data_IF_973822378208
#
_entry.id   IF_973822378208
#
_cell.length_a   1.000
_cell.length_b   1.000
_cell.length_c   1.000
_cell.angle_alpha   90.00
_cell.angle_beta   90.00
_cell.angle_gamma   90.00
#
_symmetry.space_group_name_H-M   'P 1'
#
loop_
_entity.id
_entity.type
_entity.pdbx_description
1 polymer ?
#
# COMPACT_ATOMS: atom_id res chain seq x y z
N UNK A 1 14.26 -1.18 -4.01
CA UNK A 1 14.52 -0.87 -5.35
C UNK A 1 13.42 -1.30 -6.39
N UNK A 2 13.46 -0.17 -7.84
CA UNK A 2 11.83 -0.25 -8.19
C UNK A 2 11.81 -1.61 -9.00
N UNK A 3 10.50 -1.27 -9.26
CA UNK A 3 10.40 -2.90 -9.52
C UNK A 3 10.46 -3.01 -11.08
N UNK A 4 10.92 -1.91 -11.75
CA UNK A 4 11.59 -2.47 -13.12
C UNK A 4 12.91 -2.51 -13.39
N UNK A 5 13.49 -2.25 -12.17
CA UNK A 5 15.13 -2.57 -12.43
C UNK A 5 15.72 -3.98 -12.77
N UNK A 6 15.01 -5.23 -12.44
CA UNK A 6 15.25 -6.18 -12.84
C UNK A 6 15.14 -6.27 -14.36
N UNK A 7 14.01 -6.05 -15.39
CA UNK A 7 14.26 -5.86 -16.68
C UNK A 7 14.91 -5.15 -17.13
N UNK A 8 15.27 -3.78 -16.88
CA UNK A 8 16.57 -2.99 -17.16
C UNK A 8 17.95 -3.49 -17.21
N UNK A 9 18.06 -3.92 -16.19
CA UNK A 9 19.50 -5.06 -16.25
C UNK A 9 19.73 -6.23 -17.26
N UNK A 10 18.58 -5.95 -17.93
CA UNK A 10 18.68 -7.56 -19.30
C UNK A 10 19.20 -6.39 -20.64
N UNK A 11 19.29 -5.34 -20.68
CA UNK A 11 20.01 -4.47 -21.59
C UNK A 11 21.09 -3.56 -20.92
N UNK A 12 21.55 -3.82 -20.30
CA UNK A 12 22.58 -3.01 -19.59
C UNK A 12 23.61 -4.22 -19.43
N UNK A 13 25.24 -3.09 -19.41
CA UNK A 13 26.21 -4.32 -19.03
C UNK A 13 26.27 -4.70 -17.43
N UNK A 14 26.29 -5.67 -17.25
CA UNK A 14 26.52 -6.93 -15.52
C UNK A 14 26.92 -5.64 -14.85
N UNK A 15 27.94 -4.84 -15.31
CA UNK A 15 29.02 -3.43 -14.64
C UNK A 15 28.38 -2.23 -13.97
N UNK A 16 26.99 -2.44 -14.71
CA UNK A 16 26.41 -1.39 -14.67
C UNK A 16 25.50 -1.18 -13.03
N UNK A 17 25.72 0.26 -12.12
CA UNK A 17 25.32 -0.05 -11.22
C UNK A 17 24.06 0.82 -11.07
N UNK A 18 22.78 0.71 -10.46
CA UNK A 18 22.07 0.96 -10.09
C UNK A 18 21.80 2.18 -8.75
N UNK A 19 21.19 3.38 -9.33
CA UNK A 19 21.42 4.57 -7.70
C UNK A 19 19.88 4.86 -8.16
N UNK A 20 19.52 4.63 -6.54
CA UNK A 20 17.91 5.45 -6.87
C UNK A 20 17.99 7.03 -6.80
N UNK A 21 17.24 7.56 -7.50
CA UNK A 21 17.79 9.20 -7.75
C UNK A 21 17.00 10.21 -6.38
N UNK A 22 16.49 9.09 -5.36
CA UNK A 22 16.15 9.55 -3.95
C UNK A 22 15.10 10.24 -3.91
N UNK A 23 14.45 10.22 -2.47
CA UNK A 23 13.01 10.51 -2.21
C UNK A 23 12.78 12.00 -2.06
N UNK A 24 12.09 12.59 -2.82
CA UNK A 24 10.99 13.53 -2.71
C UNK A 24 10.01 14.08 -3.24
N UNK A 25 9.14 15.22 -3.47
CA UNK A 25 8.20 15.44 -3.35
C UNK A 25 8.17 17.05 -4.06
N UNK A 26 6.60 17.67 -4.78
CA UNK A 26 6.95 19.34 -4.65
C UNK A 26 7.15 20.10 -3.66
N UNK A 27 6.97 19.29 -2.44
CA UNK A 27 7.36 20.32 -1.00
C UNK A 27 8.46 20.42 -1.09
N UNK A 28 9.78 19.61 -1.57
CA UNK A 28 11.44 19.58 -1.47
C UNK A 28 11.92 18.25 -1.48
N UNK A 29 13.23 18.17 -1.68
CA UNK A 29 14.17 17.39 -1.76
C UNK A 29 14.66 16.50 -0.07
N UNK A 30 13.85 15.06 0.52
CA UNK A 30 14.30 14.58 1.41
C UNK A 30 15.76 13.65 1.73
N UNK A 31 15.91 13.41 0.93
CA UNK A 31 16.95 12.15 0.97
C UNK A 31 18.02 12.03 -0.43
N UNK A 32 19.43 11.86 -0.25
CA UNK A 32 20.25 11.90 -1.01
C UNK A 32 20.97 10.63 -1.22
N UNK A 33 20.82 9.89 -1.90
CA UNK A 33 21.49 8.08 -2.14
C UNK A 33 23.00 8.37 -2.03
N UNK A 34 23.12 7.09 -1.16
CA UNK A 34 24.86 6.89 -1.13
C UNK A 34 25.59 5.63 -1.38
N UNK A 35 24.47 4.76 -1.46
CA UNK A 35 24.78 3.34 -2.21
C UNK A 35 23.95 2.95 -2.82
N UNK A 36 24.76 2.29 -4.10
CA UNK A 36 24.12 1.46 -5.05
C UNK A 36 22.96 0.41 -4.24
N UNK A 37 22.07 -0.16 -5.34
CA UNK A 37 21.30 -1.15 -5.33
C UNK A 37 20.29 -1.01 -3.88
N UNK A 38 20.40 0.53 -3.51
CA UNK A 38 19.68 0.33 -1.85
C UNK A 38 18.76 1.54 -2.42
N UNK A 39 17.43 1.18 -2.03
CA UNK A 39 16.70 2.37 -2.00
C UNK A 39 16.55 3.67 -0.97
N UNK A 40 17.23 3.52 -0.01
CA UNK A 40 17.36 3.97 1.40
C UNK A 40 18.60 5.50 0.90
N UNK A 41 18.36 6.73 1.38
CA UNK A 41 19.04 7.71 1.22
C UNK A 41 19.26 8.54 3.30
N UNK A 42 20.28 9.30 2.93
CA UNK A 42 20.90 10.18 3.88
C UNK A 42 19.60 10.85 3.95
N UNK A 43 19.14 11.50 4.96
CA UNK A 43 18.38 12.57 4.93
C UNK A 43 18.68 13.84 5.31
N UNK A 44 17.81 14.97 4.45
CA UNK A 44 18.84 15.83 4.30
C UNK A 44 18.67 17.09 5.24
N UNK A 45 19.16 17.48 6.26
CA UNK A 45 18.44 18.51 7.31
C UNK A 45 18.51 19.78 7.13
N UNK A 46 19.45 20.07 6.17
CA UNK A 46 19.57 21.61 5.82
C UNK A 46 18.26 22.28 4.89
N UNK A 47 17.35 21.21 4.31
CA UNK A 47 16.54 21.69 2.51
C UNK A 47 15.42 21.68 3.72
N UNK A 48 14.84 21.29 4.65
CA UNK A 48 13.79 21.11 5.29
C UNK A 48 13.70 20.79 6.68
N UNK A 49 12.81 21.54 7.75
CA UNK A 49 12.48 20.76 8.99
C UNK A 49 11.59 19.69 8.63
N UNK A 50 12.38 18.60 9.72
CA UNK A 50 11.51 16.89 9.98
C UNK A 50 10.77 17.08 11.17
N UNK A 51 10.34 16.68 11.30
CA UNK A 51 9.11 15.73 12.88
C UNK A 51 8.37 14.54 11.94
N UNK A 52 8.60 13.50 13.38
CA UNK A 52 8.17 12.48 12.66
C UNK A 52 7.16 11.62 13.81
N UNK A 53 6.02 11.34 12.94
CA UNK A 53 5.02 10.54 13.52
C UNK A 53 5.21 8.80 13.82
N UNK A 54 5.20 8.38 14.60
CA UNK A 54 5.42 6.78 14.89
C UNK A 54 3.76 6.11 13.99
N UNK A 55 4.82 5.77 13.22
CA UNK A 55 3.13 5.30 12.61
C UNK A 55 2.12 4.08 13.34
N UNK A 56 2.93 2.67 13.84
CA UNK A 56 2.41 1.53 14.45
C UNK A 56 2.28 1.74 15.80
N UNK A 57 2.76 2.94 16.43
CA UNK A 57 3.01 3.47 17.62
C UNK A 57 1.73 4.53 18.47
N UNK A 58 0.42 4.01 18.68
CA UNK A 58 -0.48 5.54 19.25
C UNK A 58 -0.45 5.75 20.30
N UNK A 59 0.98 5.49 21.10
CA UNK A 59 0.90 5.45 22.79
C UNK A 59 2.14 6.57 22.42
N UNK A 60 2.74 7.51 21.46
CA UNK A 60 3.39 8.53 21.15
C UNK A 60 2.36 9.86 21.05
N UNK A 61 1.94 10.41 21.42
CA UNK A 61 1.18 11.41 21.24
C UNK A 61 1.78 13.08 20.72
N UNK A 62 3.54 12.98 20.45
CA UNK A 62 3.90 13.91 19.85
C UNK A 62 4.85 13.46 18.97
N UNK A 63 4.62 14.26 17.90
CA UNK A 63 6.20 14.75 16.66
C UNK A 63 7.39 14.36 17.82
N UNK A 64 8.44 13.27 17.21
CA UNK A 64 9.56 13.12 17.36
C UNK A 64 10.48 14.08 16.26
N UNK A 65 11.83 13.86 16.86
CA UNK A 65 13.16 14.44 15.64
C UNK A 65 14.00 13.90 15.72
N UNK A 66 14.65 13.82 14.27
CA UNK A 66 15.66 13.03 13.39
C UNK A 66 16.88 12.42 14.62
N UNK A 67 17.27 12.43 15.79
CA UNK A 67 17.70 11.92 17.06
C UNK A 67 17.13 10.66 17.77
N UNK A 68 15.59 11.30 17.69
CA UNK A 68 14.97 10.12 18.73
C UNK A 68 14.21 9.10 17.98
N UNK A 69 14.62 9.00 16.57
CA UNK A 69 14.04 7.79 16.13
C UNK A 69 14.72 6.37 15.98
N UNK A 70 13.96 5.26 15.88
CA UNK A 70 14.95 3.95 16.11
C UNK A 70 14.72 3.41 15.02
N UNK A 71 15.65 2.55 14.35
CA UNK A 71 15.93 1.48 13.58
C UNK A 71 15.03 0.69 13.31
N UNK A 72 14.54 0.41 11.51
CA UNK A 72 13.12 -0.63 11.57
C UNK A 72 12.23 0.03 11.89
N UNK A 73 12.15 1.06 12.77
CA UNK A 73 10.66 1.41 12.96
C UNK A 73 10.67 1.89 12.07
N UNK A 74 8.88 2.49 11.94
CA UNK A 74 8.15 3.60 10.64
C UNK A 74 7.43 4.74 11.37
N UNK A 75 7.40 5.89 10.49
CA UNK A 75 7.25 7.05 10.76
C UNK A 75 6.31 7.87 9.58
N UNK A 76 5.26 8.73 10.04
CA UNK A 76 5.29 9.39 9.06
C UNK A 76 5.85 11.00 9.32
N UNK A 77 5.85 11.41 7.77
CA UNK A 77 6.88 12.43 7.86
C UNK A 77 6.02 13.83 8.10
N UNK A 78 6.41 14.71 8.52
CA UNK A 78 5.70 15.79 8.59
C UNK A 78 6.86 17.27 8.71
N UNK A 79 6.79 18.23 7.56
CA UNK A 79 7.58 19.12 6.87
C UNK A 79 7.01 20.57 7.08
N UNK A 80 8.34 21.60 7.56
CA UNK A 80 8.63 22.86 7.93
C UNK A 80 9.29 23.13 6.56
N UNK A 81 8.77 24.03 5.68
CA UNK A 81 9.82 24.39 4.78
C UNK A 81 9.52 26.04 4.39
N UNK A 82 10.51 26.42 3.58
CA UNK A 82 10.36 28.15 2.95
C UNK A 82 9.28 28.61 2.27
N UNK A 83 8.68 27.71 1.39
CA UNK A 83 7.73 27.86 1.06
C UNK A 83 6.52 28.23 1.73
N UNK A 84 6.36 28.08 3.10
CA UNK A 84 5.30 28.34 3.76
C UNK A 84 4.60 27.23 4.96
N UNK A 85 5.03 26.07 4.22
CA UNK A 85 4.09 24.65 4.94
C UNK A 85 4.77 24.17 6.37
N UNK A 86 3.82 24.88 7.00
CA UNK A 86 4.20 24.59 8.97
C UNK A 86 3.70 23.27 9.34
N UNK A 87 4.62 22.78 9.30
CA UNK A 87 4.23 21.08 10.20
C UNK A 87 3.25 19.92 9.56
N UNK A 88 3.71 19.94 8.04
CA UNK A 88 2.35 19.62 6.81
C UNK A 88 2.29 18.30 6.99
N UNK A 89 1.63 18.03 6.82
CA UNK A 89 1.34 15.84 7.01
C UNK A 89 1.68 15.48 5.34
N UNK A 90 2.81 15.43 4.45
CA UNK A 90 2.90 14.64 3.62
C UNK A 90 2.24 13.59 2.98
N UNK A 91 2.11 12.64 4.28
CA UNK A 91 1.37 11.51 4.55
C UNK A 91 2.53 10.40 3.65
N UNK A 92 3.82 10.59 3.81
CA UNK A 92 4.45 9.33 3.95
C UNK A 92 4.88 9.13 4.76
N UNK A 93 5.15 7.58 5.16
CA UNK A 93 5.73 6.68 6.01
C UNK A 93 7.10 6.38 5.70
N UNK A 94 8.21 6.64 6.01
CA UNK A 94 9.45 6.13 5.77
C UNK A 94 9.83 5.14 6.96
N UNK A 95 10.90 4.18 6.68
CA UNK A 95 11.56 3.10 7.69
C UNK A 95 12.74 3.85 7.78
N UNK A 96 13.48 3.74 8.78
CA UNK A 96 14.70 4.00 9.25
C UNK A 96 15.62 2.90 9.27
N UNK A 97 16.17 3.05 8.45
CA UNK A 97 17.72 2.12 7.72
C UNK A 97 18.57 2.47 8.89
N UNK A 98 18.94 3.52 9.18
CA UNK A 98 20.00 3.61 10.24
C UNK A 98 20.58 5.29 10.52
N UNK A 99 21.93 5.04 10.45
CA UNK A 99 22.16 6.12 10.99
C UNK A 99 23.76 7.14 9.91
N UNK A 100 23.88 8.32 8.99
CA UNK A 100 25.35 8.46 9.23
C UNK A 100 25.59 9.95 9.43
N UNK A 101 26.98 9.57 10.26
CA UNK A 101 27.38 10.86 10.98
C UNK A 101 26.20 11.74 11.53
N UNK A 102 25.11 10.85 11.94
CA UNK A 102 24.39 11.02 13.39
C UNK A 102 22.56 11.70 12.32
N UNK A 103 22.65 11.79 11.12
CA UNK A 103 21.85 11.91 10.55
C UNK A 103 21.16 10.62 10.01
N UNK A 104 19.62 10.34 10.40
CA UNK A 104 18.74 9.35 10.07
C UNK A 104 18.91 9.42 8.47
N UNK A 105 19.02 7.57 8.09
CA UNK A 105 19.12 7.03 7.05
C UNK A 105 17.92 6.47 6.37
N UNK A 106 17.44 7.34 5.37
CA UNK A 106 15.57 6.91 5.30
C UNK A 106 15.22 6.04 3.77
N UNK A 107 14.30 4.94 3.96
CA UNK A 107 13.59 4.51 2.84
C UNK A 107 12.42 4.97 3.12
N UNK A 108 11.65 5.53 1.63
CA UNK A 108 10.46 5.42 1.65
C UNK A 108 9.77 4.18 1.60
N UNK A 109 8.37 4.09 2.08
CA UNK A 109 7.63 2.88 2.02
C UNK A 109 6.84 2.92 1.64
N UNK A 110 5.72 3.95 1.63
CA UNK A 110 4.20 4.12 1.27
C UNK A 110 3.53 5.56 1.95
N UNK A 111 2.73 6.01 1.03
CA UNK A 111 1.48 6.77 1.46
C UNK A 111 0.82 6.44 2.61
N UNK A 112 0.63 7.38 3.57
CA UNK A 112 -0.10 6.94 4.61
C UNK A 112 -1.57 6.65 4.59
N UNK A 113 -2.04 7.27 3.56
CA UNK A 113 -3.61 6.46 2.72
C UNK A 113 -3.47 5.19 2.35
N UNK A 114 -2.67 4.41 1.80
CA UNK A 114 -2.56 3.36 1.30
C UNK A 114 -2.43 2.48 2.40
N UNK A 115 -3.39 2.55 3.16
CA UNK A 115 -3.56 1.32 4.06
C UNK A 115 -5.41 0.79 4.18
N UNK A 116 -5.71 -0.11 4.18
CA UNK A 116 -7.12 -0.43 4.72
C UNK A 116 -7.47 -0.66 6.31
N UNK A 117 -8.49 0.08 6.64
CA UNK A 117 -8.73 0.16 7.91
C UNK A 117 -10.11 -0.55 8.40
N UNK A 118 -10.17 -1.57 9.08
CA UNK A 118 -11.56 -1.53 10.00
C UNK A 118 -11.69 -1.55 10.84
N UNK A 119 -11.04 -2.24 11.79
CA UNK A 119 -10.33 -2.39 13.69
C UNK A 119 -9.92 -2.32 13.69
N UNK A 120 -8.39 -1.26 13.07
CA UNK A 120 -7.20 -1.01 13.61
C UNK A 120 -5.81 -1.57 13.38
N UNK A 121 -6.08 -2.75 12.07
CA UNK A 121 -4.97 -3.53 11.70
C UNK A 121 -4.41 -2.46 10.87
N UNK A 122 -4.53 -2.00 10.42
CA UNK A 122 -3.86 -0.48 9.03
C UNK A 122 -3.21 -2.19 8.24
N UNK A 123 -3.69 -2.38 7.52
CA UNK A 123 -3.58 -3.37 6.46
C UNK A 123 -2.92 -2.38 5.01
N UNK A 124 -1.35 -2.65 4.85
CA UNK A 124 -0.34 -2.29 4.24
C UNK A 124 -0.83 -2.61 2.91
N UNK A 125 -1.21 -1.65 1.94
CA UNK A 125 -1.09 -1.65 0.65
C UNK A 125 0.07 -2.80 -0.06
N UNK A 126 1.06 -3.12 0.31
CA UNK A 126 2.04 -3.83 0.09
C UNK A 126 1.67 -5.26 0.08
N UNK A 127 1.47 -5.98 0.96
CA UNK A 127 1.08 -6.62 1.75
C UNK A 127 -0.32 -7.26 0.69
N UNK A 128 -0.94 -6.68 0.23
CA UNK A 128 -1.81 -6.91 -0.69
C UNK A 128 -1.53 -7.19 -1.71
N UNK A 129 -0.74 -6.04 -2.18
CA UNK A 129 0.16 -6.53 -3.91
C UNK A 129 0.94 -7.69 -3.53
N UNK A 130 1.88 -8.17 -2.78
CA UNK A 130 2.57 -9.52 -2.34
C UNK A 130 1.66 -10.47 -2.27
N UNK A 131 0.69 -10.33 -1.88
CA UNK A 131 -0.51 -11.74 -1.93
C UNK A 131 -0.70 -12.02 -3.14
N UNK A 132 -1.10 -10.81 -3.97
CA UNK A 132 -2.03 -10.69 -5.11
C UNK A 132 -0.52 -11.05 -6.42
N UNK A 133 0.57 -10.96 -6.40
CA UNK A 133 1.84 -10.80 -7.36
C UNK A 133 2.04 -12.69 -7.09
N UNK A 134 1.68 -13.14 -5.75
CA UNK A 134 2.22 -14.59 -5.65
C UNK A 134 1.08 -15.96 -6.20
N UNK A 135 -0.07 -15.12 -6.41
CA UNK A 135 -1.18 -16.07 -6.95
C UNK A 135 -0.95 -15.96 -8.42
N UNK A 136 -0.82 -14.59 -9.14
CA UNK A 136 -0.37 -14.54 -10.61
C UNK A 136 0.80 -15.06 -10.82
N UNK A 137 1.70 -15.91 -9.96
CA UNK A 137 2.99 -16.67 -10.45
C UNK A 137 2.21 -17.85 -10.07
N UNK A 138 1.73 -17.99 -9.29
CA UNK A 138 0.96 -19.24 -9.58
C UNK A 138 -0.15 -19.86 -10.42
N UNK A 139 -0.99 -18.85 -10.58
CA UNK A 139 -1.86 -19.42 -11.95
C UNK A 139 -1.88 -17.78 -12.64
N UNK A 140 -1.01 -18.18 -14.10
CA UNK A 140 -0.89 -16.65 -14.48
C UNK A 140 -2.67 -16.49 -15.61
N UNK A 141 -3.27 -17.39 -14.99
CA UNK A 141 -4.69 -16.84 -15.78
C UNK A 141 -5.41 -16.04 -15.41
N UNK A 142 -5.38 -16.66 -13.90
CA UNK A 142 -5.95 -15.53 -12.88
C UNK A 142 -4.94 -14.42 -12.08
N UNK A 143 -4.26 -13.57 -13.38
CA UNK A 143 -3.52 -12.75 -13.03
C UNK A 143 -4.21 -11.72 -13.21
N UNK A 144 -4.76 -10.66 -12.19
CA UNK A 144 -5.05 -9.35 -12.41
C UNK A 144 -4.75 -8.30 -13.03
N UNK A 145 -4.56 -7.19 -13.98
CA UNK A 145 -4.82 -6.09 -14.84
C UNK A 145 -4.55 -4.91 -13.56
N UNK A 146 -5.93 -5.06 -12.88
CA UNK A 146 -5.52 -3.88 -11.38
C UNK A 146 -6.22 -4.77 -10.70
N UNK A 147 -5.79 -4.54 -9.20
CA UNK A 147 -6.64 -5.06 -8.01
C UNK A 147 -6.58 -3.49 -7.13
N UNK A 148 -7.84 -3.29 -6.60
CA UNK A 148 -8.01 -2.29 -5.37
C UNK A 148 -8.91 -2.71 -4.65
N UNK A 149 -9.03 -2.31 -3.29
CA UNK A 149 -9.35 -2.49 -1.97
C UNK A 149 -10.44 -1.42 -1.72
N UNK A 150 -11.58 -2.00 -0.98
CA UNK A 150 -12.36 -0.98 -0.57
C UNK A 150 -13.06 -1.43 0.83
N UNK A 151 -12.15 -0.40 2.06
CA UNK A 151 -13.12 -0.31 3.05
C UNK A 151 -14.80 -1.09 3.29
N UNK A 152 -15.13 -1.97 3.79
CA UNK A 152 -16.40 -1.79 4.10
C UNK A 152 -16.81 -1.71 5.58
N UNK A 153 -16.83 -0.66 6.28
CA UNK A 153 -16.59 -0.82 7.93
C UNK A 153 -17.69 -1.39 8.70
N UNK A 154 -19.18 -0.91 8.02
CA UNK A 154 -20.24 -1.14 8.19
C UNK A 154 -20.40 -2.74 7.95
N UNK A 155 -19.98 -3.31 7.21
CA UNK A 155 -20.22 -4.63 7.23
C UNK A 155 -19.13 -5.44 7.35
N UNK A 156 -18.03 -4.93 8.37
CA UNK A 156 -16.78 -5.81 8.83
C UNK A 156 -16.09 -6.44 7.75
N UNK A 157 -15.81 -6.09 6.57
CA UNK A 157 -14.97 -6.50 5.54
C UNK A 157 -14.65 -5.89 4.47
N UNK A 158 -13.50 -6.14 3.79
CA UNK A 158 -12.97 -5.73 2.54
C UNK A 158 -13.49 -6.48 1.12
N UNK A 159 -13.74 -5.73 0.61
CA UNK A 159 -14.33 -5.43 -0.93
C UNK A 159 -13.34 -5.42 -2.14
N UNK A 160 -12.53 -6.62 -2.44
CA UNK A 160 -11.71 -6.49 -3.21
C UNK A 160 -12.09 -6.59 -5.02
N UNK A 161 -11.70 -5.24 -5.50
CA UNK A 161 -12.12 -5.43 -6.55
C UNK A 161 -11.09 -5.52 -7.61
N UNK A 162 -11.22 -6.66 -8.84
CA UNK A 162 -9.94 -7.05 -9.93
C UNK A 162 -10.54 -6.77 -11.15
N UNK A 163 -9.61 -6.54 -12.18
CA UNK A 163 -9.77 -6.36 -13.24
C UNK A 163 -8.98 -8.02 -13.73
N UNK A 164 -9.11 -8.90 -14.40
CA UNK A 164 -9.01 -9.84 -14.93
C UNK A 164 -7.71 -9.30 -16.10
N UNK A 165 -6.79 -9.91 -16.14
CA UNK A 165 -5.88 -9.74 -17.29
C UNK A 165 -6.19 -10.73 -18.98
N UNK A 166 -6.66 -11.75 -18.24
CA UNK A 166 -6.91 -12.85 -19.81
C UNK A 166 -8.86 -12.75 -19.81
N UNK A 167 -9.42 -11.59 -18.83
CA UNK A 167 -11.06 -12.33 -18.96
C UNK A 167 -11.58 -13.00 -18.55
N UNK A 168 -10.65 -14.03 -18.34
CA UNK A 168 -11.58 -14.90 -16.93
C UNK A 168 -12.69 -14.01 -16.10
N UNK A 169 -13.24 -14.57 -16.40
CA UNK A 169 -14.71 -14.27 -14.65
C UNK A 169 -15.79 -15.67 -14.59
N UNK A 170 -14.77 -16.64 -14.04
CA UNK A 170 -15.45 -17.98 -13.27
C UNK A 170 -15.32 -17.32 -11.88
N UNK A 171 -16.67 -17.46 -11.46
CA UNK A 171 -17.10 -17.23 -9.92
C UNK A 171 -16.34 -18.40 -9.29
N UNK A 172 -16.16 -19.64 -9.55
CA UNK A 172 -15.53 -20.85 -8.61
C UNK A 172 -14.05 -20.25 -8.86
N UNK A 173 -13.22 -20.38 -9.77
CA UNK A 173 -11.65 -20.28 -9.88
C UNK A 173 -11.91 -18.66 -9.04
N UNK A 174 -11.94 -17.90 -9.02
CA UNK A 174 -11.91 -16.20 -8.41
C UNK A 174 -12.63 -16.51 -6.52
N UNK A 175 -13.04 -17.34 -6.65
CA UNK A 175 -13.25 -17.35 -5.51
C UNK A 175 -12.08 -18.40 -4.76
N UNK A 176 -11.78 -19.13 -5.40
CA UNK A 176 -10.79 -19.88 -4.46
C UNK A 176 -8.86 -18.94 -4.46
N UNK A 177 -9.05 -18.33 -5.78
CA UNK A 177 -7.97 -17.11 -6.05
C UNK A 177 -8.34 -16.35 -4.41
N UNK A 178 -9.53 -15.73 -4.38
CA UNK A 178 -9.80 -14.90 -3.48
C UNK A 178 -9.49 -15.31 -1.74
N UNK A 179 -9.70 -16.44 -1.75
CA UNK A 179 -10.03 -17.81 -0.16
C UNK A 179 -8.12 -18.04 0.09
N UNK A 180 -6.86 -17.85 -1.16
CA UNK A 180 -5.99 -17.78 -1.40
C UNK A 180 -4.98 -16.46 -0.96
N UNK A 181 -5.42 -15.42 -1.00
CA UNK A 181 -4.91 -14.31 -1.06
C UNK A 181 -5.43 -13.71 0.45
N UNK A 182 -6.82 -14.22 1.23
CA UNK A 182 -7.21 -13.81 1.83
C UNK A 182 -6.04 -14.70 3.14
N UNK A 183 -5.59 -15.78 3.08
CA UNK A 183 -4.52 -16.60 3.83
C UNK A 183 -3.34 -15.77 3.70
N UNK A 184 -2.71 -15.64 2.56
CA UNK A 184 -1.84 -15.14 2.26
C UNK A 184 -1.71 -13.73 2.79
N UNK A 185 -2.47 -13.23 2.93
CA UNK A 185 -2.78 -11.95 4.05
C UNK A 185 -2.61 -11.92 5.20
N UNK A 186 -3.50 -13.17 5.58
CA UNK A 186 -3.26 -13.24 7.36
C UNK A 186 -1.97 -13.81 8.04
N UNK A 187 -1.22 -14.57 6.68
CA UNK A 187 0.23 -15.18 6.91
C UNK A 187 1.58 -13.94 7.04
N UNK A 188 1.46 -12.28 5.84
CA UNK A 188 2.38 -11.47 6.12
C UNK A 188 1.56 -10.20 6.89
N UNK A 189 0.78 -10.41 7.64
CA UNK A 189 -0.07 -9.49 8.27
C UNK A 189 -0.28 -9.69 9.27
N UNK A 190 0.14 -9.72 10.47
CA UNK A 190 0.15 -10.29 12.03
C UNK A 190 -1.15 -9.41 12.17
N UNK A 191 -1.59 -8.33 12.62
CA UNK A 191 -2.67 -7.72 12.53
C UNK A 191 -3.83 -8.01 12.28
N UNK A 192 -4.01 -8.01 10.53
CA UNK A 192 -4.94 -8.24 10.05
C UNK A 192 -5.71 -9.91 10.17
N UNK A 193 -4.83 -10.93 10.43
CA UNK A 193 -4.97 -12.60 10.87
C UNK A 193 -5.52 -12.32 12.37
N UNK A 194 -4.98 -11.67 13.80
CA UNK A 194 -5.75 -11.71 14.25
C UNK A 194 -7.07 -11.24 14.57
N UNK A 195 -7.51 -10.03 13.78
CA UNK A 195 -9.01 -9.48 13.09
C UNK A 195 -9.70 -10.48 13.09
N UNK A 196 -9.46 -11.00 12.01
CA UNK A 196 -9.95 -12.08 11.22
C UNK A 196 -9.78 -13.41 11.85
N UNK A 197 -9.51 -13.81 12.88
CA UNK A 197 -9.45 -14.70 13.89
C UNK A 197 -10.38 -14.77 14.89
N UNK A 198 -10.16 -13.71 14.86
CA UNK A 198 -11.43 -12.65 16.11
C UNK A 198 -12.96 -12.08 15.75
N UNK A 199 -13.16 -12.47 13.98
CA UNK A 199 -14.52 -12.49 13.63
C UNK A 199 -14.50 -11.07 13.68
N UNK A 200 -13.60 -10.06 14.17
CA UNK A 200 -13.84 -8.53 13.68
C UNK A 200 -13.54 -8.29 12.41
N UNK A 201 -13.24 -8.92 11.70
CA UNK A 201 -12.83 -8.61 10.14
C UNK A 201 -13.63 -10.25 9.02
N UNK A 202 -14.84 -10.11 8.57
CA UNK A 202 -15.38 -10.98 8.17
C UNK A 202 -14.34 -11.54 7.07
N UNK A 203 -14.87 -12.28 5.98
CA UNK A 203 -14.25 -12.93 4.96
C UNK A 203 -14.31 -11.82 3.83
N UNK A 204 -13.17 -12.15 3.49
CA UNK A 204 -13.62 -10.43 1.88
C UNK A 204 -14.62 -11.30 0.99
N UNK A 205 -14.90 -9.92 0.30
CA UNK A 205 -15.84 -10.20 -1.01
C UNK A 205 -15.16 -10.05 -2.53
N UNK A 206 -15.69 -10.43 -3.46
CA UNK A 206 -14.59 -9.91 -4.77
C UNK A 206 -15.60 -9.44 -5.76
N UNK A 207 -15.24 -7.93 -6.12
CA UNK A 207 -15.93 -7.52 -7.32
C UNK A 207 -15.20 -7.67 -8.11
N UNK A 208 -15.52 -8.88 -9.21
CA UNK A 208 -14.75 -9.25 -10.75
C UNK A 208 -14.96 -7.67 -11.62
N UNK A 209 -14.29 -6.73 -12.37
CA UNK A 209 -14.22 -5.75 -12.63
C UNK A 209 -14.24 -5.67 -14.21
N UNK A 210 -15.32 -5.08 -15.17
CA UNK A 210 -14.98 -5.70 -16.62
C UNK A 210 -13.49 -5.20 -16.95
N UNK A 211 -13.15 -5.14 -18.29
CA UNK A 211 -11.90 -5.33 -18.96
C UNK A 211 -12.07 -3.52 -19.03
N UNK A 212 -10.89 -2.66 -19.33
CA UNK A 212 -10.95 -1.45 -19.54
C UNK A 212 -11.10 -0.68 -17.93
N UNK A 213 -11.24 -1.45 -16.96
CA UNK A 213 -11.80 -0.70 -15.61
C UNK A 213 -10.39 0.00 -15.36
N UNK A 214 -9.49 -0.25 -15.33
CA UNK A 214 -8.11 0.46 -14.93
C UNK A 214 -7.99 1.72 -15.63
N UNK A 215 -8.17 1.37 -17.01
CA UNK A 215 -7.95 2.33 -18.34
C UNK A 215 -8.65 3.40 -17.80
N UNK A 216 -10.13 3.50 -17.31
CA UNK A 216 -10.84 4.42 -17.24
C UNK A 216 -10.92 5.31 -16.09
N UNK A 217 -10.12 4.31 -14.51
CA UNK A 217 -9.72 4.86 -13.39
C UNK A 217 -8.69 5.87 -13.92
N UNK A 218 -7.74 5.76 -14.63
CA UNK A 218 -6.89 6.28 -14.73
C UNK A 218 -7.27 7.57 -15.84
N UNK A 219 -7.85 7.75 -16.67
CA UNK A 219 -8.45 8.87 -17.17
C UNK A 219 -9.24 9.69 -16.43
N UNK A 220 -10.28 9.04 -15.15
CA UNK A 220 -10.99 10.11 -14.73
C UNK A 220 -10.12 11.16 -13.50
N UNK A 221 -8.80 10.07 -13.12
CA UNK A 221 -8.08 10.53 -12.59
C UNK A 221 -7.51 11.81 -12.94
N UNK A 222 -6.25 11.37 -14.33
CA UNK A 222 -6.19 12.70 -15.44
C UNK A 222 -6.87 13.95 -15.36
N UNK A 223 -7.81 13.75 -15.92
CA UNK A 223 -9.03 14.52 -16.32
C UNK A 223 -9.34 15.44 -15.04
N UNK A 224 -8.33 15.12 -13.85
CA UNK A 224 -8.81 16.21 -12.49
C UNK A 224 -7.51 16.92 -12.16
N UNK A 225 -6.67 16.52 -13.19
CA UNK A 225 -5.23 18.09 -13.58
C UNK A 225 -4.26 16.99 -13.35
N UNK A 226 -4.14 15.92 -13.43
CA UNK A 226 -2.47 15.28 -12.41
C UNK A 226 -2.04 14.95 -14.66
N UNK A 227 -0.95 14.69 -14.49
CA UNK A 227 0.08 14.86 -16.21
C UNK A 227 -0.07 12.85 -16.17
N UNK A 228 -0.78 12.60 -17.51
CA UNK A 228 -1.22 11.20 -17.92
C UNK A 228 -0.11 9.79 -17.29
N UNK A 229 1.28 10.50 -17.47
CA UNK A 229 2.67 9.98 -16.89
C UNK A 229 2.58 9.72 -15.60
N UNK A 230 2.08 10.52 -14.65
CA UNK A 230 1.89 10.25 -13.35
C UNK A 230 0.68 9.90 -12.48
N UNK A 231 -0.15 9.63 -13.01
CA UNK A 231 -1.22 9.08 -12.74
C UNK A 231 -0.83 7.43 -11.94
N UNK A 232 -0.78 7.47 -10.29
CA UNK A 232 -0.70 6.21 -9.36
C UNK A 232 -2.20 5.73 -9.52
N UNK A 233 -2.93 4.76 -9.70
CA UNK A 233 -3.78 4.06 -9.12
C UNK A 233 -3.48 4.05 -7.26
N UNK A 234 -4.16 3.89 -6.23
CA UNK A 234 -3.52 3.55 -5.04
C UNK A 234 -4.45 1.98 -5.28
N UNK A 235 -3.69 1.26 -4.13
CA UNK A 235 -4.38 0.06 -3.62
C UNK A 235 -6.28 0.07 -2.89
N UNK A 236 -5.90 0.58 -1.90
CA UNK A 236 -6.85 1.41 -1.38
C UNK A 236 -7.64 2.57 -1.77
N UNK A 237 -9.34 2.09 -2.00
CA UNK A 237 -9.71 3.20 -2.55
C UNK A 237 -11.38 3.75 -1.08
N UNK A 238 -11.57 4.63 -1.51
CA UNK A 238 -12.30 4.99 -0.46
C UNK A 238 -13.83 4.74 -0.57
N UNK A 239 -14.10 4.13 -1.60
CA UNK A 239 -15.56 3.67 -2.35
C UNK A 239 -15.38 2.96 -3.56
N UNK A 240 -16.08 2.43 -4.32
CA UNK A 240 -16.16 1.41 -5.65
C UNK A 240 -15.86 2.42 -6.36
N UNK A 241 -14.86 3.08 -7.04
CA UNK A 241 -15.38 3.55 -8.05
C UNK A 241 -15.75 3.14 -9.71
N UNK A 242 -16.75 3.48 -10.56
CA UNK A 242 -17.18 2.66 -11.43
C UNK A 242 -18.05 1.41 -11.13
N UNK A 243 -18.76 1.95 -10.51
CA UNK A 243 -19.66 0.51 -10.04
C UNK A 243 -20.44 -0.04 -11.09
N UNK A 244 -20.88 0.26 -12.53
CA UNK A 244 -21.60 0.05 -13.36
C UNK A 244 -20.38 -0.94 -14.12
N UNK A 245 -19.22 -1.08 -13.79
CA UNK A 245 -18.05 -1.96 -14.38
C UNK A 245 -18.07 -3.08 -13.24
N UNK A 246 -18.84 -3.33 -12.67
CA UNK A 246 -19.21 -4.69 -11.86
C UNK A 246 -19.71 -5.43 -13.14
N UNK A 247 -19.08 -6.78 -13.29
CA UNK A 247 -19.19 -8.12 -14.07
C UNK A 247 -19.86 -8.59 -13.31
N UNK A 248 -19.51 -9.27 -12.24
CA UNK A 248 -19.55 -10.09 -11.03
C UNK A 248 -19.17 -10.07 -9.67
N UNK A 249 -20.13 -10.56 -8.79
CA UNK A 249 -19.84 -10.34 -7.48
C UNK A 249 -19.41 -12.05 -6.96
N UNK A 250 -18.37 -12.09 -5.96
CA UNK A 250 -17.83 -13.67 -5.51
C UNK A 250 -17.88 -13.43 -3.93
N UNK A 251 -18.38 -14.48 -3.32
CA UNK A 251 -17.83 -14.54 -2.40
C UNK A 251 -17.41 -15.66 -1.53
N UNK A 252 -16.71 -15.49 -0.68
CA UNK A 252 -15.93 -16.96 0.33
C UNK A 252 -17.61 -17.13 0.98
N UNK A 253 -18.00 -18.62 0.97
CA UNK A 253 -19.10 -19.59 1.85
C UNK A 253 -18.62 -18.72 3.42
N UNK A 254 -19.41 -18.39 3.75
CA UNK A 254 -19.12 -18.45 5.91
C UNK A 254 -18.70 -19.74 6.16
N UNK A 255 -17.44 -19.51 6.70
CA UNK A 255 -16.69 -20.49 7.89
C UNK A 255 -18.16 -20.76 8.86
N UNK A 256 -18.75 -21.69 9.13
CA UNK A 256 -20.09 -22.08 9.88
C UNK A 256 -19.44 -21.69 11.55
N UNK A 257 -18.99 -20.48 12.02
CA UNK A 257 -19.10 -20.61 13.14
C UNK A 257 -19.49 -19.14 14.10
N UNK A 258 -20.11 -18.44 14.75
CA UNK A 258 -20.39 -18.08 15.80
C UNK A 258 -21.06 -17.15 15.79
N UNK A 259 -21.97 -16.74 16.04
CA UNK A 259 -22.73 -15.57 16.37
C UNK A 259 -22.00 -14.32 16.99
N UNK A 260 -21.88 -13.32 16.48
CA UNK A 260 -21.33 -12.19 17.29
C UNK A 260 -21.40 -11.63 18.43
N UNK A 261 -20.92 -12.16 19.41
CA UNK A 261 -21.97 -11.66 21.03
C UNK A 261 -22.21 -9.91 20.99
N UNK A 262 -23.58 -9.84 20.75
CA UNK A 262 -24.09 -8.79 21.39
C UNK A 262 -23.48 -8.07 22.56
N UNK A 263 -23.07 -7.19 22.42
CA UNK A 263 -22.43 -6.32 24.00
C UNK A 263 -23.32 -5.03 23.78
N UNK A 264 -24.29 -5.21 24.21
CA UNK A 264 -25.27 -4.34 24.79
C UNK A 264 -25.66 -4.25 26.70
N UNK A 265 -24.48 -4.18 27.31
CA UNK A 265 -24.88 -3.80 28.61
C UNK A 265 -23.38 -3.43 29.34
#
# INVERSE_FOLDING_TARGET
MAPFVPEARAWLPESTAFRDFGYGSSEGRFTIPVVDERPEGILVPHTLFYEFLPADDDRIDRPLLGHELETGALYELVLTNHAGLYRYRIHDIVRVEGRFEGAPVVAFVRKAGDVGNIMGEKLAAELVEAAVSAEGELDPDLRPRHVALVSRTDEHRYLVLVEPEQGDTDPARWREWLRRVDARLQELGPSYRLRRQQALIRAPQLAIMRSGWRDRLMESRASTGGLQAQVKLPVFLSAVELPEMIEKTVEIEADGGGAVPDRTA
#
